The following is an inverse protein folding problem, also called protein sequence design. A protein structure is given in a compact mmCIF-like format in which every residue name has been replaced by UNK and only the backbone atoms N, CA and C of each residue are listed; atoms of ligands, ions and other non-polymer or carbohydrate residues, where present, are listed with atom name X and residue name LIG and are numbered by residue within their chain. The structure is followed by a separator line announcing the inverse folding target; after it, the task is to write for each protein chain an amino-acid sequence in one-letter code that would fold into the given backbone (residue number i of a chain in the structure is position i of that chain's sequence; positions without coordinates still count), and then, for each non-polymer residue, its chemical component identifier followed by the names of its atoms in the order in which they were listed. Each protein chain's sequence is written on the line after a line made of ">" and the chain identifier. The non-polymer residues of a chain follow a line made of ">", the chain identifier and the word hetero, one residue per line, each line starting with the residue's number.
data_IF_562341592196
#
_entry.id   IF_562341592196
#
_cell.length_a   1.000
_cell.length_b   1.000
_cell.length_c   1.000
_cell.angle_alpha   90.00
_cell.angle_beta   90.00
_cell.angle_gamma   90.00
#
_symmetry.space_group_name_H-M   'P 1'
#
loop_
_entity.id
_entity.type
_entity.pdbx_description
1 polymer ?
#
# COMPACT_ATOMS: atom_id res chain seq x y z
N UNK A 1 39.15 33.86 -37.32
CA UNK A 1 37.98 33.34 -38.14
C UNK A 1 37.85 31.79 -38.17
N UNK A 2 36.69 31.73 -37.80
CA UNK A 2 36.09 30.66 -37.56
C UNK A 2 34.96 30.59 -38.12
N UNK A 3 34.65 29.66 -39.03
CA UNK A 3 33.43 29.79 -39.80
C UNK A 3 31.87 29.08 -39.38
N UNK A 4 31.29 29.56 -39.20
CA UNK A 4 29.68 29.44 -39.15
C UNK A 4 28.88 28.81 -40.35
N UNK A 5 28.58 27.30 -39.78
CA UNK A 5 28.11 26.28 -40.70
C UNK A 5 26.38 25.75 -40.04
N UNK A 6 25.52 27.22 -40.23
CA UNK A 6 24.02 26.69 -40.41
C UNK A 6 23.81 25.86 -41.24
N UNK A 7 23.37 24.48 -41.02
CA UNK A 7 22.13 23.52 -41.82
C UNK A 7 21.10 24.07 -41.58
N UNK A 8 20.06 24.46 -42.65
CA UNK A 8 19.24 24.73 -42.18
C UNK A 8 18.27 23.40 -42.89
N UNK A 9 17.65 23.00 -41.93
CA UNK A 9 16.90 21.33 -41.90
C UNK A 9 15.44 21.83 -43.39
N UNK A 10 15.21 21.30 -44.13
CA UNK A 10 14.32 21.03 -44.79
C UNK A 10 13.01 20.82 -44.33
N UNK A 11 11.87 21.62 -44.28
CA UNK A 11 10.69 21.58 -43.78
C UNK A 11 9.76 20.23 -44.49
N UNK A 12 10.33 20.25 -46.00
CA UNK A 12 9.41 19.40 -46.97
C UNK A 12 9.69 18.02 -46.21
N UNK A 13 10.23 17.40 -46.12
CA UNK A 13 10.47 16.45 -45.14
C UNK A 13 9.93 15.62 -44.17
N UNK A 14 9.28 16.50 -43.28
CA UNK A 14 8.52 16.02 -42.30
C UNK A 14 6.69 15.81 -42.67
N UNK A 15 6.66 16.55 -43.60
CA UNK A 15 5.14 16.73 -44.12
C UNK A 15 4.80 15.16 -44.68
N UNK A 16 5.40 14.72 -45.28
CA UNK A 16 5.19 13.68 -46.12
C UNK A 16 5.51 12.19 -45.28
N UNK A 17 5.84 12.62 -43.99
CA UNK A 17 6.00 11.21 -43.03
C UNK A 17 4.33 11.10 -42.03
N UNK A 18 4.02 12.53 -42.29
CA UNK A 18 2.51 12.47 -41.55
C UNK A 18 1.70 11.93 -42.33
N UNK A 19 1.57 11.50 -43.53
CA UNK A 19 0.82 11.80 -44.54
C UNK A 19 0.38 9.98 -44.97
N UNK A 20 1.49 9.38 -44.27
CA UNK A 20 1.72 7.76 -44.61
C UNK A 20 1.18 7.10 -43.52
N UNK A 21 0.83 7.39 -42.07
CA UNK A 21 0.13 7.23 -40.79
C UNK A 21 -1.17 7.15 -40.69
N UNK A 22 -1.90 7.83 -41.36
CA UNK A 22 -3.13 8.60 -41.38
C UNK A 22 -4.36 7.38 -42.28
N UNK A 23 -3.73 6.52 -43.05
CA UNK A 23 -4.33 5.67 -43.68
C UNK A 23 -4.59 4.06 -43.18
N UNK A 24 -3.81 3.67 -42.48
CA UNK A 24 -4.09 2.48 -41.87
C UNK A 24 -5.18 2.24 -40.54
N UNK A 25 -5.20 3.00 -40.22
CA UNK A 25 -6.39 2.80 -38.81
C UNK A 25 -7.49 2.73 -39.11
N UNK A 26 -8.08 2.71 -40.74
CA UNK A 26 -9.50 2.73 -40.34
C UNK A 26 -9.96 1.88 -41.49
N UNK A 27 -9.01 0.65 -41.22
CA UNK A 27 -9.36 -0.48 -42.28
C UNK A 27 -9.96 -1.70 -41.01
N UNK A 28 -9.34 -1.57 -39.47
CA UNK A 28 -9.50 -2.76 -38.81
C UNK A 28 -10.68 -2.45 -37.64
N UNK A 29 -12.21 -2.26 -38.03
CA UNK A 29 -13.14 -2.02 -37.69
C UNK A 29 -14.47 -2.36 -37.70
N UNK A 30 -14.52 -2.91 -39.11
CA UNK A 30 -15.78 -3.39 -39.99
C UNK A 30 -16.08 -5.19 -39.92
N UNK A 31 -15.06 -5.98 -39.74
CA UNK A 31 -15.24 -7.34 -39.34
C UNK A 31 -15.77 -8.12 -38.26
N UNK A 32 -16.86 -7.61 -37.54
CA UNK A 32 -16.80 -8.35 -35.80
C UNK A 32 -18.78 -7.94 -35.74
N UNK A 33 -19.30 -7.87 -36.73
CA UNK A 33 -21.14 -7.83 -37.17
C UNK A 33 -21.40 -9.18 -37.78
N UNK A 34 -21.06 -9.96 -37.97
CA UNK A 34 -22.06 -10.97 -38.60
C UNK A 34 -21.67 -12.57 -38.81
N UNK A 35 -22.53 -13.43 -38.11
CA UNK A 35 -21.87 -14.52 -37.97
C UNK A 35 -22.44 -15.05 -36.79
N UNK A 36 -23.57 -15.53 -36.83
CA UNK A 36 -24.28 -16.54 -35.78
C UNK A 36 -25.19 -16.88 -36.85
N UNK A 37 -24.71 -18.14 -37.01
CA UNK A 37 -25.74 -19.00 -37.38
C UNK A 37 -25.08 -20.62 -37.29
N UNK A 38 -26.20 -21.36 -36.53
CA UNK A 38 -26.07 -22.67 -35.28
C UNK A 38 -25.48 -23.68 -36.39
N UNK A 39 -24.38 -24.70 -35.75
CA UNK A 39 -24.19 -25.90 -36.32
C UNK A 39 -24.64 -26.91 -35.10
N UNK A 40 -25.27 -27.80 -35.19
CA UNK A 40 -25.83 -29.15 -34.78
C UNK A 40 -25.17 -30.37 -35.22
N UNK A 41 -24.24 -31.19 -34.19
CA UNK A 41 -23.38 -31.98 -34.21
C UNK A 41 -24.81 -32.89 -33.74
N UNK A 42 -24.94 -34.68 -34.48
CA UNK A 42 -25.82 -35.20 -33.61
C UNK A 42 -24.74 -36.16 -32.60
N UNK A 43 -25.74 -36.48 -31.71
CA UNK A 43 -25.32 -37.17 -30.50
C UNK A 43 -24.80 -38.82 -31.13
N UNK A 44 -23.68 -39.75 -30.94
CA UNK A 44 -23.44 -40.82 -30.84
C UNK A 44 -23.62 -41.23 -29.49
N UNK A 45 -24.37 -42.09 -29.41
CA UNK A 45 -24.39 -43.01 -27.93
C UNK A 45 -23.24 -44.39 -28.07
N UNK A 46 -22.43 -43.89 -26.88
CA UNK A 46 -21.86 -45.26 -26.13
C UNK A 46 -21.51 -45.44 -25.04
N UNK A 47 -22.25 -46.40 -24.69
CA UNK A 47 -22.30 -46.62 -23.09
C UNK A 47 -20.99 -47.42 -22.55
N UNK A 48 -20.81 -47.18 -21.61
CA UNK A 48 -20.59 -47.96 -20.11
C UNK A 48 -18.75 -47.38 -19.21
N UNK A 49 -19.23 -47.28 -18.53
CA UNK A 49 -18.33 -47.55 -16.96
C UNK A 49 -18.45 -46.03 -16.01
N UNK A 50 -19.11 -46.50 -14.79
CA UNK A 50 -19.31 -45.84 -13.89
C UNK A 50 -17.69 -45.51 -13.15
N UNK A 51 -17.67 -44.40 -13.38
CA UNK A 51 -17.04 -43.35 -12.03
C UNK A 51 -17.50 -42.13 -12.54
N UNK A 52 -17.75 -41.97 -11.18
CA UNK A 52 -18.86 -40.24 -11.12
C UNK A 52 -17.64 -39.60 -10.50
N UNK A 53 -16.78 -38.93 -10.97
CA UNK A 53 -16.11 -38.03 -10.65
C UNK A 53 -16.89 -36.75 -10.52
N UNK A 54 -17.43 -36.38 -9.59
CA UNK A 54 -17.90 -35.38 -8.80
C UNK A 54 -17.01 -34.08 -9.52
N UNK A 55 -16.85 -33.86 -9.70
CA UNK A 55 -16.34 -32.00 -10.77
C UNK A 55 -17.20 -31.25 -10.17
N UNK A 56 -16.59 -30.90 -9.03
CA UNK A 56 -17.64 -29.45 -7.72
C UNK A 56 -17.50 -28.57 -9.09
N UNK A 57 -18.46 -28.47 -9.80
CA UNK A 57 -18.68 -26.65 -10.01
C UNK A 57 -18.51 -25.79 -8.60
N UNK A 58 -17.43 -25.08 -9.08
CA UNK A 58 -17.13 -24.10 -7.94
C UNK A 58 -18.12 -22.76 -8.56
N UNK A 59 -19.32 -22.95 -7.54
CA UNK A 59 -19.95 -21.81 -8.11
C UNK A 59 -19.59 -20.03 -8.59
N UNK A 60 -19.94 -19.22 -9.70
CA UNK A 60 -19.07 -18.28 -9.49
C UNK A 60 -18.84 -17.21 -7.96
N UNK A 61 -17.73 -17.06 -7.69
CA UNK A 61 -17.82 -15.97 -6.28
C UNK A 61 -18.74 -15.26 -6.37
N UNK A 62 -19.82 -15.68 -5.72
CA UNK A 62 -20.85 -14.28 -5.29
C UNK A 62 -19.82 -12.84 -5.12
N UNK A 63 -20.88 -11.63 -6.11
CA UNK A 63 -20.02 -10.38 -5.62
C UNK A 63 -20.10 -10.43 -3.86
N UNK A 64 -18.74 -9.76 -3.05
CA UNK A 64 -18.79 -9.49 -2.10
C UNK A 64 -19.87 -8.17 -1.73
N UNK A 65 -20.69 -8.64 -0.67
CA UNK A 65 -21.76 -8.13 -0.22
C UNK A 65 -21.52 -6.29 -0.07
N UNK A 66 -21.99 -5.39 -0.14
CA UNK A 66 -21.58 -4.11 0.70
C UNK A 66 -21.94 -4.15 1.76
N UNK A 67 -21.09 -3.28 2.39
CA UNK A 67 -21.23 -3.13 4.48
C UNK A 67 -22.26 -2.87 4.82
N UNK A 68 -22.74 -2.75 5.63
CA UNK A 68 -23.49 -2.41 6.27
C UNK A 68 -23.23 -2.10 7.94
N UNK A 69 -23.08 -0.46 8.59
CA UNK A 69 -23.20 0.12 7.55
C UNK A 69 -21.97 0.50 6.46
N UNK A 70 -22.54 1.80 5.42
CA UNK A 70 -21.40 1.78 4.97
C UNK A 70 -20.51 2.91 5.33
N UNK A 71 -19.43 3.82 4.68
CA UNK A 71 -18.65 4.78 5.55
C UNK A 71 -19.28 5.76 4.64
N UNK A 72 -18.77 7.05 5.75
CA UNK A 72 -19.51 8.47 5.22
C UNK A 72 -18.14 8.50 3.32
N UNK A 73 -18.53 8.65 2.57
CA UNK A 73 -17.69 9.56 1.37
C UNK A 73 -17.08 10.80 1.34
N UNK A 74 -17.78 11.67 2.50
CA UNK A 74 -17.18 12.74 2.54
C UNK A 74 -16.25 12.23 3.52
N UNK A 75 -15.89 11.63 4.18
CA UNK A 75 -14.53 11.66 5.58
C UNK A 75 -13.68 10.23 4.95
N UNK A 76 -14.01 9.45 4.16
CA UNK A 76 -13.36 8.14 3.64
C UNK A 76 -12.49 8.57 2.29
N UNK A 77 -11.28 8.25 2.41
CA UNK A 77 -10.42 8.33 0.92
C UNK A 77 -9.35 7.12 0.85
N UNK A 78 -9.30 6.83 -0.72
CA UNK A 78 -8.40 5.60 -0.55
C UNK A 78 -7.29 5.92 -1.15
N UNK A 79 -6.43 5.78 -0.75
CA UNK A 79 -4.90 6.49 -1.25
C UNK A 79 -4.24 4.55 -1.59
N UNK A 80 -2.96 4.75 -2.64
CA UNK A 80 -2.19 3.37 -1.98
C UNK A 80 -0.26 3.86 -2.06
N UNK A 81 0.36 3.05 -1.43
CA UNK A 81 1.91 3.46 -0.71
C UNK A 81 2.20 3.48 -2.57
N UNK A 82 3.32 3.67 -3.01
CA UNK A 82 4.14 3.78 -3.74
C UNK A 82 4.79 2.80 -3.48
N UNK A 83 4.87 1.71 -2.31
CA UNK A 83 6.01 0.36 -2.36
C UNK A 83 5.99 -0.65 -3.20
N UNK A 84 4.95 -0.68 -3.85
CA UNK A 84 4.73 -1.85 -4.88
C UNK A 84 5.44 -1.40 -6.57
N UNK A 85 5.56 -0.10 -6.40
CA UNK A 85 6.72 0.30 -7.72
C UNK A 85 7.63 0.75 -7.29
N UNK A 86 7.92 0.97 -5.96
CA UNK A 86 9.35 1.07 -5.54
C UNK A 86 9.48 0.62 -4.18
N UNK A 87 10.29 -0.18 -3.51
CA UNK A 87 10.45 -0.88 -2.26
C UNK A 87 11.28 0.51 -1.62
N UNK A 88 10.60 1.27 -0.43
CA UNK A 88 11.80 1.91 0.59
C UNK A 88 12.06 1.57 1.48
N UNK A 89 12.20 -0.08 1.77
CA UNK A 89 13.33 -0.21 3.07
C UNK A 89 14.57 -0.74 1.85
N UNK A 90 14.39 -1.05 1.11
CA UNK A 90 15.66 -1.64 -0.15
C UNK A 90 15.24 -1.51 -1.09
N UNK A 91 16.23 0.03 -1.70
CA UNK A 91 15.97 1.08 -3.09
C UNK A 91 16.53 -0.22 -4.35
N UNK A 92 17.09 -1.21 -3.85
CA UNK A 92 17.50 -1.95 -4.97
C UNK A 92 16.69 -3.08 -5.42
N UNK A 93 15.82 -3.24 -4.96
CA UNK A 93 14.49 -3.84 -5.14
C UNK A 93 13.84 -2.39 -6.14
N UNK A 94 13.92 -2.91 -7.14
CA UNK A 94 13.28 -2.06 -8.69
C UNK A 94 13.54 -2.63 -9.75
N UNK A 95 13.21 -2.10 -10.99
CA UNK A 95 13.60 -2.24 -12.38
C UNK A 95 15.01 -1.97 -12.92
N UNK A 96 15.67 -2.27 -13.79
CA UNK A 96 16.30 -1.81 -14.74
C UNK A 96 15.80 -1.37 -15.94
N UNK A 97 15.51 -0.48 -16.40
CA UNK A 97 15.73 1.17 -15.44
C UNK A 97 14.72 0.88 -14.42
N UNK A 98 15.47 1.94 -13.50
CA UNK A 98 13.95 2.09 -12.60
C UNK A 98 12.85 2.46 -12.86
N UNK A 99 11.38 2.34 -12.02
CA UNK A 99 10.64 3.34 -12.70
C UNK A 99 10.57 4.45 -12.34
N UNK A 100 10.09 5.80 -13.44
CA UNK A 100 10.43 6.80 -13.05
C UNK A 100 9.43 7.23 -11.76
N UNK A 101 9.22 8.35 -11.01
CA UNK A 101 8.28 8.74 -10.15
C UNK A 101 7.27 9.44 -11.01
N UNK A 102 7.23 9.92 -12.15
CA UNK A 102 5.96 10.42 -13.04
C UNK A 102 5.17 9.04 -13.16
N UNK A 103 5.90 7.64 -13.76
CA UNK A 103 5.10 6.76 -14.00
C UNK A 103 4.29 6.23 -12.57
N UNK A 104 4.99 6.35 -11.03
CA UNK A 104 4.66 6.01 -10.09
C UNK A 104 3.12 6.85 -9.74
N UNK A 105 3.34 7.75 -10.05
CA UNK A 105 1.83 8.76 -9.94
C UNK A 105 1.22 9.21 -11.06
N UNK A 106 1.59 8.93 -12.01
CA UNK A 106 0.49 8.90 -12.74
C UNK A 106 -0.34 7.10 -13.12
N UNK A 107 0.38 6.03 -12.59
CA UNK A 107 -0.11 5.06 -12.60
C UNK A 107 -1.34 4.72 -11.16
N UNK A 108 -0.94 5.17 -9.71
CA UNK A 108 -1.67 5.68 -8.90
C UNK A 108 -2.82 6.05 -9.14
N UNK A 109 -2.98 7.63 -10.02
CA UNK A 109 -4.09 8.17 -10.16
C UNK A 109 -4.92 7.56 -11.22
N UNK A 110 -4.31 6.80 -12.30
CA UNK A 110 -4.99 5.87 -13.20
C UNK A 110 -6.07 4.96 -12.78
N UNK A 111 -5.27 4.05 -11.44
CA UNK A 111 -6.11 3.02 -10.71
C UNK A 111 -7.32 3.90 -10.07
N UNK A 112 -7.37 5.12 -10.07
CA UNK A 112 -8.49 5.84 -9.32
C UNK A 112 -8.49 5.89 -7.59
N UNK A 113 -7.65 6.01 -7.19
CA UNK A 113 -6.91 6.38 -5.95
C UNK A 113 -6.31 7.87 -6.19
N UNK A 114 -6.39 8.73 -4.64
CA UNK A 114 -6.35 9.74 -4.25
C UNK A 114 -5.42 10.82 -3.43
N UNK A 115 -4.47 9.13 -2.85
CA UNK A 115 -4.26 9.89 -2.04
C UNK A 115 -2.37 8.65 -1.80
N UNK A 116 -1.13 9.20 -2.09
CA UNK A 116 -0.01 8.45 -1.96
C UNK A 116 0.65 8.58 -0.43
N UNK A 117 1.50 7.61 -0.27
CA UNK A 117 2.58 8.44 0.73
C UNK A 117 3.28 9.38 0.44
N UNK A 118 4.41 9.66 0.98
CA UNK A 118 5.60 9.86 0.33
C UNK A 118 7.13 9.60 0.16
N UNK A 119 7.78 9.33 -0.64
CA UNK A 119 8.95 8.95 -0.59
C UNK A 119 10.00 9.22 -1.47
N UNK A 120 11.38 8.33 -1.35
CA UNK A 120 12.46 9.05 -1.69
C UNK A 120 12.48 9.83 -3.41
N UNK A 121 11.76 8.70 -4.12
CA UNK A 121 11.79 8.89 -5.42
C UNK A 121 11.22 10.25 -6.00
N UNK A 122 10.29 10.55 -4.87
CA UNK A 122 9.38 11.86 -5.44
C UNK A 122 10.25 13.24 -5.26
N UNK A 123 9.74 14.23 -6.68
CA UNK A 123 10.49 15.54 -6.35
C UNK A 123 10.36 15.94 -5.20
N UNK A 124 10.78 17.36 -4.79
CA UNK A 124 10.08 17.72 -3.63
C UNK A 124 9.67 19.39 -3.77
N UNK A 125 9.18 19.62 -2.82
CA UNK A 125 8.57 21.30 -2.72
C UNK A 125 7.98 21.67 -3.90
N UNK A 126 8.17 22.57 -4.85
CA UNK A 126 7.06 22.88 -5.84
C UNK A 126 6.96 21.75 -7.16
N UNK A 127 7.97 21.41 -6.96
CA UNK A 127 8.09 19.93 -8.19
C UNK A 127 7.09 19.10 -7.73
N UNK A 128 6.94 18.41 -6.78
CA UNK A 128 6.06 17.94 -6.03
C UNK A 128 4.75 17.68 -5.97
N UNK A 129 3.81 19.23 -5.18
CA UNK A 129 3.31 19.89 -5.47
C UNK A 129 2.19 20.32 -7.01
N UNK A 130 3.78 20.62 -8.17
CA UNK A 130 2.85 20.26 -9.25
C UNK A 130 2.70 19.05 -9.91
N UNK A 131 2.97 18.30 -9.59
CA UNK A 131 2.83 16.63 -9.84
C UNK A 131 1.97 16.45 -9.67
N UNK A 132 1.64 16.06 -7.73
CA UNK A 132 0.29 15.89 -7.43
C UNK A 132 -0.93 16.50 -8.07
N UNK A 133 -0.71 17.89 -8.27
CA UNK A 133 -2.06 18.82 -8.77
C UNK A 133 -2.13 18.01 -10.16
N UNK A 134 -1.44 17.99 -11.01
CA UNK A 134 -1.47 17.40 -12.30
C UNK A 134 -2.61 16.29 -12.47
N UNK A 135 -2.31 15.56 -11.16
CA UNK A 135 -2.83 14.07 -11.21
C UNK A 135 -4.34 14.04 -10.37
N UNK A 136 -4.44 14.76 -9.79
CA UNK A 136 -5.83 14.91 -8.71
C UNK A 136 -5.34 14.47 -7.33
N UNK A 137 -3.80 14.26 -7.06
CA UNK A 137 -3.11 13.27 -6.11
C UNK A 137 -3.08 14.68 -5.02
N UNK A 138 -3.22 13.72 -3.41
CA UNK A 138 -2.44 14.60 -2.06
C UNK A 138 -1.55 13.28 -1.76
N UNK A 139 -0.86 14.11 -1.13
CA UNK A 139 0.05 13.30 0.07
C UNK A 139 -0.92 12.97 1.48
N UNK A 140 -1.28 11.42 1.58
CA UNK A 140 -1.54 11.13 2.44
C UNK A 140 -1.04 10.73 4.44
N UNK A 141 0.31 10.65 4.01
CA UNK A 141 1.42 10.76 5.14
C UNK A 141 2.75 11.00 4.87
N UNK A 142 3.81 11.83 5.56
CA UNK A 142 5.07 10.98 5.83
C UNK A 142 5.48 9.52 6.96
N UNK A 143 6.15 8.99 6.64
CA UNK A 143 6.92 8.04 7.24
C UNK A 143 7.55 8.99 8.21
N UNK A 144 8.11 8.56 9.84
CA UNK A 144 8.88 8.83 10.57
C UNK A 144 9.48 7.51 11.37
N UNK A 145 11.32 7.34 11.36
CA UNK A 145 11.36 6.34 12.53
C UNK A 145 12.09 7.01 13.54
N UNK A 146 11.34 7.01 14.58
CA UNK A 146 11.65 7.50 16.08
C UNK A 146 13.01 6.23 16.62
N UNK A 147 13.64 7.16 17.69
CA UNK A 147 14.71 5.99 17.74
C UNK A 147 15.12 6.53 19.75
N UNK A 148 13.93 6.47 19.95
CA UNK A 148 13.82 7.21 21.80
C UNK A 148 14.55 6.30 22.43
N UNK A 149 14.07 4.44 22.49
CA UNK A 149 14.75 3.64 22.89
C UNK A 149 16.13 3.43 22.97
N UNK A 150 16.95 4.08 22.04
CA UNK A 150 18.66 4.12 21.84
C UNK A 150 18.75 5.96 22.36
N UNK A 151 18.12 6.15 22.70
CA UNK A 151 18.07 7.84 23.62
C UNK A 151 18.68 8.99 22.42
N UNK A 152 18.23 8.84 21.41
CA UNK A 152 18.42 9.44 20.28
C UNK A 152 16.94 10.60 19.33
N UNK A 153 16.73 11.21 20.83
CA UNK A 153 15.61 12.41 21.22
C UNK A 153 15.38 13.63 20.28
N UNK A 154 16.80 14.14 20.26
CA UNK A 154 17.01 15.45 19.72
C UNK A 154 17.06 15.17 18.19
N UNK A 155 17.51 14.07 17.59
CA UNK A 155 17.46 13.62 16.03
C UNK A 155 16.24 13.25 15.82
N UNK A 156 15.34 12.67 16.84
CA UNK A 156 13.93 11.88 16.54
C UNK A 156 13.26 13.38 16.06
N UNK A 157 13.32 14.59 17.41
CA UNK A 157 12.68 15.46 17.29
C UNK A 157 12.53 16.23 15.87
N UNK A 158 13.72 16.64 15.98
CA UNK A 158 14.45 17.29 14.31
C UNK A 158 13.82 16.82 13.13
N UNK A 159 13.81 15.42 13.20
CA UNK A 159 13.18 14.82 12.02
C UNK A 159 11.64 14.89 11.95
N UNK A 160 11.10 14.35 13.04
CA UNK A 160 9.43 15.10 13.29
C UNK A 160 9.22 16.47 13.04
N UNK A 161 9.60 17.30 13.46
CA UNK A 161 9.35 18.65 12.83
C UNK A 161 9.65 18.98 11.31
N UNK A 162 10.41 18.62 10.78
CA UNK A 162 10.86 18.29 9.31
C UNK A 162 9.39 17.68 8.77
N UNK A 163 9.04 16.48 8.76
CA UNK A 163 7.64 16.30 8.51
C UNK A 163 6.45 16.80 8.50
N UNK A 164 6.56 17.58 10.14
CA UNK A 164 5.49 18.59 10.56
C UNK A 164 5.33 19.69 9.11
N UNK A 165 6.81 20.03 8.70
CA UNK A 165 6.89 21.22 7.96
C UNK A 165 6.15 21.11 6.62
N UNK A 166 6.65 19.57 6.16
CA UNK A 166 6.46 19.38 4.86
C UNK A 166 5.03 19.07 4.93
N UNK A 167 4.47 18.13 5.82
CA UNK A 167 2.77 17.88 6.06
C UNK A 167 2.17 19.43 5.91
N UNK A 168 2.39 20.17 6.60
CA UNK A 168 1.68 21.89 6.42
C UNK A 168 1.95 22.33 4.73
N UNK A 169 3.14 21.72 4.39
CA UNK A 169 2.74 22.14 3.04
C UNK A 169 2.14 21.46 1.95
N UNK A 170 2.09 20.02 2.07
CA UNK A 170 1.30 19.17 1.30
C UNK A 170 -0.58 19.22 2.00
N UNK A 171 -0.94 19.95 3.15
CA UNK A 171 -1.96 20.35 3.06
C UNK A 171 -2.20 18.64 3.87
N UNK A 172 -1.20 18.15 4.81
CA UNK A 172 -2.03 17.01 5.23
C UNK A 172 -1.87 16.70 6.63
N UNK A 173 -2.66 15.87 6.88
CA UNK A 173 -3.41 15.82 8.42
C UNK A 173 -2.60 14.84 9.38
N UNK A 174 -2.02 13.71 8.68
CA UNK A 174 -1.44 12.63 9.57
C UNK A 174 0.61 12.18 9.53
N UNK A 175 0.87 12.01 10.57
CA UNK A 175 2.40 11.66 10.26
C UNK A 175 2.06 10.09 11.18
N UNK A 176 2.82 9.50 10.74
CA UNK A 176 2.69 8.06 10.85
C UNK A 176 4.51 7.77 11.12
N UNK A 177 4.51 7.02 12.76
CA UNK A 177 5.88 6.80 13.61
C UNK A 177 5.94 5.19 13.52
N UNK A 178 7.54 5.17 13.50
CA UNK A 178 7.26 3.33 14.04
C UNK A 178 8.74 3.84 14.55
N UNK A 179 8.98 3.16 16.09
CA UNK A 179 9.85 3.06 16.49
C UNK A 179 11.30 2.46 15.90
N UNK A 180 12.09 2.17 15.67
CA UNK A 180 13.62 1.55 15.09
C UNK A 180 14.81 1.20 15.50
N UNK A 181 14.29 1.63 16.87
CA UNK A 181 15.52 1.61 17.83
C UNK A 181 15.62 0.39 17.90
N UNK A 182 16.86 -0.65 17.10
CA UNK A 182 17.29 -2.07 17.45
C UNK A 182 16.78 -3.18 16.05
N UNK A 183 15.72 -1.84 15.30
CA UNK A 183 14.66 -2.52 14.10
C UNK A 183 15.54 -3.74 13.19
N UNK A 184 15.52 -5.00 13.29
CA UNK A 184 15.79 -5.77 12.14
C UNK A 184 15.10 -5.97 11.00
N UNK A 185 14.25 -4.99 10.62
CA UNK A 185 13.56 -5.74 9.16
C UNK A 185 14.28 -4.77 7.74
N UNK A 186 14.88 -4.49 8.14
CA UNK A 186 16.14 -4.07 6.99
C UNK A 186 17.52 -5.01 7.09
N UNK A 187 17.27 -6.00 7.81
CA UNK A 187 18.66 -6.68 8.29
C UNK A 187 18.70 -8.55 7.35
N UNK A 188 19.45 -9.25 7.38
CA UNK A 188 19.36 -10.56 6.38
C UNK A 188 18.76 -11.29 8.29
N UNK A 189 18.54 -11.30 8.62
CA UNK A 189 18.04 -11.74 10.45
C UNK A 189 16.40 -12.00 9.79
N UNK A 190 15.75 -13.54 10.43
CA UNK A 190 14.60 -13.69 10.92
C UNK A 190 13.90 -12.62 11.58
N UNK A 191 12.84 -12.03 11.34
CA UNK A 191 12.75 -10.70 11.98
C UNK A 191 11.43 -11.35 13.57
N UNK A 192 10.77 -12.46 13.02
CA UNK A 192 9.94 -12.61 14.74
C UNK A 192 11.03 -13.12 15.13
N UNK A 193 12.48 -13.74 15.26
CA UNK A 193 12.65 -14.14 16.09
C UNK A 193 14.15 -13.29 16.79
N UNK A 194 14.37 -12.37 16.13
CA UNK A 194 15.94 -11.37 16.41
C UNK A 194 15.26 -9.99 16.70
N UNK A 195 13.77 -9.40 16.57
CA UNK A 195 13.58 -8.37 16.66
C UNK A 195 13.70 -7.62 18.66
N UNK A 196 14.16 -6.79 18.50
CA UNK A 196 14.41 -6.21 19.67
C UNK A 196 13.01 -6.17 20.57
N UNK A 197 13.17 -7.12 21.95
CA UNK A 197 12.47 -6.82 23.17
C UNK A 197 12.89 -5.57 24.18
N UNK A 198 12.34 -4.55 24.24
CA UNK A 198 12.69 -3.30 25.10
C UNK A 198 12.50 -3.87 26.62
N UNK A 199 13.21 -3.30 27.22
CA UNK A 199 13.32 -3.15 28.64
C UNK A 199 12.76 -1.95 29.31
N UNK A 200 12.11 -1.87 30.82
CA UNK A 200 11.28 -1.23 31.24
C UNK A 200 11.72 0.67 31.10
N UNK A 201 13.01 0.68 30.73
CA UNK A 201 13.49 1.97 30.40
C UNK A 201 13.21 2.44 29.10
N UNK A 202 13.46 1.80 28.43
CA UNK A 202 13.49 1.73 26.53
C UNK A 202 11.63 1.77 26.33
N UNK A 203 11.16 0.84 27.33
CA UNK A 203 9.43 1.37 27.20
C UNK A 203 9.01 2.67 27.39
N UNK A 204 9.81 3.49 28.85
CA UNK A 204 9.17 4.52 29.53
C UNK A 204 10.14 5.72 28.43
N UNK A 205 10.56 5.18 28.19
CA UNK A 205 11.45 6.49 27.15
C UNK A 205 10.86 6.29 26.12
N UNK A 206 10.01 5.59 25.56
CA UNK A 206 9.51 5.14 24.19
C UNK A 206 7.80 6.36 24.22
N UNK A 207 7.08 5.69 25.16
CA UNK A 207 6.16 6.12 25.84
C UNK A 207 5.65 7.33 26.04
N UNK A 208 6.80 8.24 26.42
CA UNK A 208 7.20 9.51 26.76
C UNK A 208 7.41 10.18 25.57
N UNK A 209 8.46 10.13 25.05
CA UNK A 209 8.65 10.49 23.42
C UNK A 209 7.43 10.83 22.78
N UNK A 210 6.63 8.81 22.35
CA UNK A 210 5.53 9.30 21.16
C UNK A 210 4.14 10.55 21.86
N UNK A 211 3.84 10.67 23.06
CA UNK A 211 3.17 11.91 23.50
C UNK A 211 3.76 13.18 23.51
N UNK A 212 5.25 12.72 23.40
CA UNK A 212 5.67 14.47 23.07
C UNK A 212 5.17 14.72 21.99
N UNK A 213 5.89 13.99 20.85
CA UNK A 213 5.38 13.73 19.49
C UNK A 213 4.28 13.75 18.72
N UNK A 214 3.18 13.27 19.77
CA UNK A 214 1.66 13.57 19.74
C UNK A 214 0.65 14.96 19.76
N UNK A 215 1.88 15.77 20.88
CA UNK A 215 1.52 16.93 21.30
C UNK A 215 2.04 18.20 20.32
N UNK A 216 2.93 17.76 19.69
CA UNK A 216 3.54 18.43 18.91
C UNK A 216 2.91 18.41 17.54
N UNK A 217 2.30 16.81 17.11
CA UNK A 217 1.80 17.26 15.55
C UNK A 217 0.07 17.67 16.14
N UNK A 218 -0.30 17.74 17.33
CA UNK A 218 -1.56 18.30 17.74
C UNK A 218 -2.10 19.87 17.50
N UNK A 219 -0.84 20.61 17.98
CA UNK A 219 -0.37 21.72 18.01
C UNK A 219 -0.35 22.34 16.70
N UNK A 220 0.38 21.50 15.58
CA UNK A 220 0.28 21.80 13.95
C UNK A 220 -1.16 21.32 13.23
N UNK A 221 -2.27 21.15 14.10
CA UNK A 221 -3.13 20.48 13.54
C UNK A 221 -2.92 19.19 12.64
N UNK A 222 -2.65 18.43 12.93
CA UNK A 222 -2.05 17.04 13.01
C UNK A 222 -1.99 15.89 13.66
N UNK A 223 -1.96 14.61 13.30
CA UNK A 223 -2.51 13.80 14.17
C UNK A 223 -1.32 12.21 14.19
N UNK A 224 -0.79 12.31 15.00
CA UNK A 224 0.65 11.55 15.75
C UNK A 224 -0.14 9.57 14.94
N UNK A 225 0.10 8.93 14.19
CA UNK A 225 -0.10 7.75 14.28
C UNK A 225 1.01 6.46 14.23
N UNK A 226 0.79 6.25 15.40
CA UNK A 226 1.66 4.82 15.78
C UNK A 226 1.66 3.33 14.49
N UNK A 227 2.76 3.22 13.91
CA UNK A 227 3.03 1.97 13.42
C UNK A 227 3.51 0.46 13.62
N UNK A 228 2.68 -0.43 14.35
CA UNK A 228 3.37 -1.51 14.78
C UNK A 228 3.47 -2.13 13.41
N UNK A 229 5.06 -2.67 13.17
CA UNK A 229 6.00 -3.05 12.22
C UNK A 229 6.55 -4.38 12.54
N UNK A 230 6.29 -5.19 11.48
CA UNK A 230 7.72 -6.45 11.71
C UNK A 230 9.13 -6.32 11.61
N UNK A 231 9.66 -6.86 12.71
CA UNK A 231 10.99 -6.55 13.13
C UNK A 231 11.35 -5.37 14.24
N UNK A 232 10.28 -5.24 14.40
CA UNK A 232 10.50 -4.06 15.37
C UNK A 232 9.80 -4.59 17.02
N UNK A 233 10.04 -3.26 17.89
CA UNK A 233 10.14 -3.77 19.65
C UNK A 233 8.50 -3.72 19.42
N UNK A 234 7.30 -3.21 18.84
CA UNK A 234 6.52 -3.27 18.70
C UNK A 234 5.81 -3.72 17.49
N UNK A 235 5.37 -5.09 17.57
CA UNK A 235 4.75 -5.94 16.30
C UNK A 235 3.69 -6.73 16.76
N UNK A 236 3.72 -7.38 17.80
CA UNK A 236 2.75 -8.16 18.54
C UNK A 236 1.31 -7.24 19.50
N UNK A 237 0.33 -8.66 19.65
CA UNK A 237 -0.78 -7.48 20.38
C UNK A 237 -0.04 -6.91 21.55
N UNK A 238 0.82 -7.77 22.57
CA UNK A 238 1.15 -7.41 23.74
C UNK A 238 1.57 -6.30 23.72
N UNK A 239 2.76 -5.91 23.20
CA UNK A 239 3.38 -4.51 22.70
C UNK A 239 2.25 -3.75 22.28
N UNK A 240 1.20 -3.68 21.37
CA UNK A 240 0.21 -2.65 20.54
C UNK A 240 -0.59 -2.78 22.11
N UNK A 241 -0.86 -3.24 22.98
CA UNK A 241 -1.36 -3.31 24.49
C UNK A 241 -0.66 -2.00 25.46
N UNK A 242 0.54 -2.69 25.48
CA UNK A 242 1.56 -1.59 26.35
C UNK A 242 1.86 -0.31 25.60
N UNK A 243 2.03 -0.15 24.41
CA UNK A 243 2.05 1.25 23.61
C UNK A 243 0.44 2.16 23.87
N UNK A 244 -0.56 1.46 23.76
CA UNK A 244 -1.99 2.05 23.39
C UNK A 244 -2.35 2.13 25.05
N UNK A 245 -1.94 1.50 26.38
CA UNK A 245 -2.45 1.60 27.55
C UNK A 245 -1.45 2.58 28.43
N UNK A 246 -0.21 3.17 27.63
CA UNK A 246 0.98 3.68 28.26
C UNK A 246 1.29 4.93 27.84
N UNK A 247 0.23 5.07 26.70
CA UNK A 247 0.09 6.79 25.86
C UNK A 247 -1.36 7.12 26.11
N UNK A 248 -1.21 8.53 25.97
CA UNK A 248 -2.44 9.45 25.81
C UNK A 248 -2.98 9.44 24.93
N UNK A 249 -4.23 8.83 24.81
CA UNK A 249 -5.54 8.74 23.42
C UNK A 249 -5.40 9.59 22.20
N UNK A 250 -5.33 11.29 23.31
CA UNK A 250 -5.61 12.42 22.38
C UNK A 250 -4.05 12.16 21.63
N UNK A 251 -2.59 12.02 21.81
CA UNK A 251 -1.59 12.21 21.81
C UNK A 251 -1.48 11.28 20.55
N UNK A 252 -1.39 10.37 21.02
CA UNK A 252 -1.07 8.90 19.97
C UNK A 252 -1.92 7.96 19.30
N UNK A 253 -2.28 7.68 18.09
CA UNK A 253 -3.35 6.74 17.77
C UNK A 253 -2.48 6.05 17.13
N UNK A 254 -3.26 4.81 16.73
CA UNK A 254 -3.11 3.21 15.88
C UNK A 254 -3.09 3.82 14.81
N UNK A 255 -2.29 3.31 13.98
CA UNK A 255 -2.35 2.47 12.16
C UNK A 255 -2.52 1.14 12.55
N UNK A 256 -3.38 0.38 11.52
CA UNK A 256 -3.96 -0.11 11.67
C UNK A 256 -3.35 -1.16 10.29
N UNK A 257 -2.11 -2.05 10.30
CA UNK A 257 -1.62 -2.32 9.30
C UNK A 257 -2.02 -4.17 9.32
N UNK A 258 -2.98 -4.74 8.28
CA UNK A 258 -3.45 -6.11 8.64
C UNK A 258 -2.36 -6.59 8.12
N UNK A 259 -1.02 -6.38 7.18
CA UNK A 259 -0.26 -7.23 6.80
C UNK A 259 0.60 -7.75 7.78
N UNK A 260 1.21 -6.69 8.64
CA UNK A 260 2.84 -6.44 9.55
C UNK A 260 1.61 -7.14 10.59
N UNK A 261 0.98 -7.59 10.97
CA UNK A 261 -0.31 -7.87 12.17
C UNK A 261 -0.53 -9.19 11.74
N UNK A 262 -0.55 -9.50 10.87
CA UNK A 262 -0.72 -11.11 9.98
C UNK A 262 0.57 -12.01 10.37
N UNK A 263 1.33 -11.10 9.84
CA UNK A 263 2.76 -11.95 9.70
C UNK A 263 3.14 -12.12 10.79
N UNK A 264 2.88 -11.07 11.89
CA UNK A 264 3.46 -11.43 13.52
C UNK A 264 2.06 -12.68 14.48
N UNK A 265 1.79 -12.84 13.63
CA UNK A 265 0.76 -14.63 14.19
C UNK A 265 -0.75 -13.07 14.82
N UNK A 266 -0.90 -12.08 14.42
CA UNK A 266 -2.17 -11.59 15.06
C UNK A 266 -3.06 -11.58 13.98
N UNK A 267 -4.14 -11.88 15.18
CA UNK A 267 -5.36 -11.37 14.30
C UNK A 267 -6.05 -9.69 14.04
N UNK A 268 -5.72 -9.18 12.27
CA UNK A 268 -6.06 -7.93 12.30
C UNK A 268 -7.54 -7.55 12.79
N UNK A 269 -8.77 -8.53 13.19
CA UNK A 269 -9.69 -8.22 13.06
C UNK A 269 -9.81 -7.92 14.65
N UNK A 270 -9.36 -9.00 15.08
CA UNK A 270 -8.90 -8.77 17.06
C UNK A 270 -8.37 -7.32 17.17
N UNK A 271 -7.56 -6.59 16.39
CA UNK A 271 -6.97 -5.34 16.89
C UNK A 271 -7.99 -4.38 16.30
N UNK A 272 -8.51 -4.58 15.18
CA UNK A 272 -9.60 -3.50 15.01
C UNK A 272 -10.89 -3.32 16.12
N UNK A 273 -11.12 -4.73 16.64
CA UNK A 273 -12.10 -4.75 17.53
C UNK A 273 -11.66 -4.12 18.35
N UNK A 274 -10.75 -4.62 19.41
CA UNK A 274 -10.16 -3.58 20.55
C UNK A 274 -9.86 -2.15 20.24
N UNK A 275 -9.81 -1.52 19.20
CA UNK A 275 -8.50 -0.19 18.66
C UNK A 275 -9.84 0.40 17.74
N UNK A 276 -10.52 0.26 17.43
CA UNK A 276 -11.22 0.66 16.27
C UNK A 276 -11.55 2.50 16.91
N UNK A 277 -11.70 2.54 17.91
CA UNK A 277 -11.57 4.35 18.52
C UNK A 277 -10.37 4.79 18.11
N UNK A 278 -9.35 4.27 18.36
CA UNK A 278 -8.01 4.73 18.05
C UNK A 278 -7.25 4.31 16.69
N UNK A 279 -7.88 3.85 16.13
CA UNK A 279 -7.46 3.58 14.43
C UNK A 279 -7.87 5.17 13.82
N UNK A 280 -6.88 5.74 13.33
CA UNK A 280 -6.70 6.80 12.91
C UNK A 280 -6.14 6.91 11.44
N UNK A 281 -5.48 5.85 11.02
CA UNK A 281 -4.89 5.69 9.64
C UNK A 281 -4.87 4.01 9.62
N UNK A 282 -5.26 3.35 8.12
CA UNK A 282 -5.37 1.95 8.10
C UNK A 282 -4.55 1.80 6.80
N UNK A 283 -3.39 0.84 6.54
CA UNK A 283 -2.98 0.17 5.71
C UNK A 283 -3.46 -1.03 5.59
N UNK A 284 -3.91 -1.70 4.61
CA UNK A 284 -4.88 -2.53 3.60
C UNK A 284 -3.73 -2.94 3.12
N UNK A 285 -2.48 -4.10 3.90
CA UNK A 285 -1.80 -5.06 3.06
C UNK A 285 -2.55 -6.39 3.19
N UNK A 286 -2.45 -6.90 2.02
CA UNK A 286 -2.61 -8.49 2.25
C UNK A 286 -1.31 -9.79 1.88
N UNK A 287 -1.40 -10.50 2.15
CA UNK A 287 -0.50 -11.93 2.41
C UNK A 287 -0.34 -13.07 1.94
N UNK A 288 0.30 -13.57 1.38
CA UNK A 288 0.47 -14.69 0.64
C UNK A 288 0.51 -16.07 1.75
N UNK A 289 -0.51 -16.58 2.03
CA UNK A 289 -0.11 -17.31 3.24
C UNK A 289 1.03 -18.49 2.85
N UNK A 290 1.41 -19.47 1.40
CA UNK A 290 2.38 -20.02 1.50
C UNK A 290 3.67 -19.44 1.46
N UNK A 291 3.74 -18.24 1.02
CA UNK A 291 5.05 -17.58 1.21
C UNK A 291 5.58 -17.52 2.72
N UNK A 292 4.66 -17.02 3.14
CA UNK A 292 4.39 -16.51 4.93
C UNK A 292 4.77 -17.93 5.69
N UNK A 293 4.38 -19.05 5.05
CA UNK A 293 4.48 -19.71 6.07
C UNK A 293 6.37 -20.91 5.43
N UNK A 294 6.38 -20.89 4.12
CA UNK A 294 7.85 -21.11 4.14
C UNK A 294 8.73 -20.08 4.44
N UNK A 295 8.31 -18.63 4.50
CA UNK A 295 9.61 -17.74 5.11
C UNK A 295 9.78 -17.71 6.54
N UNK A 296 8.65 -18.37 7.61
CA UNK A 296 8.52 -18.39 8.84
C UNK A 296 9.48 -19.93 9.19
N UNK A 297 9.48 -21.25 8.07
CA UNK A 297 9.95 -22.26 8.61
C UNK A 297 11.11 -22.43 7.77
N UNK A 298 11.87 -21.70 7.12
CA UNK A 298 13.23 -21.04 6.55
C UNK A 298 14.13 -20.36 7.31
N UNK A 299 13.15 -19.16 8.02
CA UNK A 299 13.67 -18.13 9.05
C UNK A 299 14.19 -17.15 7.90
N UNK A 300 13.53 -16.65 6.66
CA UNK A 300 13.95 -15.57 6.02
C UNK A 300 13.83 -14.49 6.46
N UNK A 301 14.65 -13.54 6.08
CA UNK A 301 14.65 -12.32 6.14
C UNK A 301 13.34 -11.70 6.19
N UNK A 302 13.12 -10.30 6.07
CA UNK A 302 11.96 -9.23 5.44
C UNK A 302 11.98 -9.33 4.13
N UNK A 303 13.31 -8.58 4.07
CA UNK A 303 13.34 -8.14 3.09
C UNK A 303 13.54 -9.60 1.20
N UNK A 304 13.77 -10.74 2.32
CA UNK A 304 13.91 -11.84 1.41
C UNK A 304 12.38 -12.51 0.92
N UNK A 305 11.38 -12.40 2.49
CA UNK A 305 10.33 -12.58 2.25
C UNK A 305 9.44 -11.52 1.12
N UNK A 306 10.11 -9.75 1.13
CA UNK A 306 9.20 -9.10 -0.04
C UNK A 306 10.01 -9.93 -1.16
N UNK A 307 10.93 -10.21 -1.59
CA UNK A 307 11.62 -10.69 -2.87
C UNK A 307 10.47 -11.97 -3.54
N UNK A 308 10.18 -12.73 -2.27
CA UNK A 308 9.64 -13.94 -2.34
C UNK A 308 7.87 -13.96 -2.38
N UNK A 309 7.71 -12.41 -3.02
CA UNK A 309 6.25 -11.97 -3.21
C UNK A 309 5.05 -12.36 -2.19
N UNK A 310 5.30 -12.19 -0.74
CA UNK A 310 4.70 -12.50 0.83
C UNK A 310 3.98 -11.49 0.42
N UNK A 311 3.37 -10.15 0.43
CA UNK A 311 2.93 -9.22 0.01
C UNK A 311 2.25 -9.15 -1.08
N UNK A 312 0.93 -8.43 -0.84
CA UNK A 312 -0.40 -8.77 -1.73
C UNK A 312 -0.70 -7.67 -1.77
N UNK A 313 -2.22 -7.60 -2.41
CA UNK A 313 -3.21 -6.49 -2.33
C UNK A 313 -4.39 -6.97 -2.40
N UNK A 314 -5.24 -6.15 -1.46
CA UNK A 314 -7.04 -6.34 -1.13
C UNK A 314 -7.29 -7.01 -2.64
N UNK A 315 -8.14 -7.94 -2.84
CA UNK A 315 -8.73 -8.36 -3.72
C UNK A 315 -8.29 -9.55 -4.74
N UNK A 316 -6.74 -9.94 -4.17
CA UNK A 316 -5.81 -10.96 -5.17
C UNK A 316 -6.72 -12.49 -4.07
N UNK A 317 -6.54 -12.77 -5.24
CA UNK A 317 -7.41 -14.75 -4.73
C UNK A 317 -6.07 -15.49 -4.20
N UNK A 318 -4.53 -14.71 -4.27
CA UNK A 318 -4.14 -15.54 -3.10
C UNK A 318 -3.84 -14.91 -1.92
N UNK A 319 -4.24 -13.88 -1.52
CA UNK A 319 -4.39 -13.21 -0.47
C UNK A 319 -5.01 -14.05 0.95
N UNK A 320 -4.36 -13.95 2.12
CA UNK A 320 -5.29 -14.80 3.05
C UNK A 320 -6.27 -13.94 3.94
N UNK A 321 -6.02 -12.41 4.04
CA UNK A 321 -6.65 -11.88 4.99
C UNK A 321 -8.28 -11.38 4.55
N UNK A 322 -8.82 -11.46 5.28
CA UNK A 322 -10.45 -11.42 5.07
C UNK A 322 -10.77 -10.38 5.54
N UNK A 323 -10.59 -8.77 4.52
CA UNK A 323 -10.95 -7.44 4.90
C UNK A 323 -12.43 -6.90 5.31
N UNK A 324 -13.50 -7.26 4.76
CA UNK A 324 -14.45 -7.36 5.21
C UNK A 324 -15.18 -6.92 6.42
N UNK A 325 -15.01 -8.01 6.93
CA UNK A 325 -15.33 -7.72 8.70
C UNK A 325 -14.19 -7.22 8.98
N UNK A 326 -12.80 -6.23 8.94
CA UNK A 326 -12.21 -5.24 9.24
C UNK A 326 -12.44 -4.01 9.12
N UNK A 327 -12.88 -4.15 7.30
CA UNK A 327 -13.83 -2.92 7.05
C UNK A 327 -14.93 -2.40 7.78
N UNK A 328 -15.97 -3.46 8.16
CA UNK A 328 -17.21 -3.63 8.80
C UNK A 328 -16.98 -3.19 10.24
N UNK A 329 -16.14 -3.33 11.19
CA UNK A 329 -16.09 -2.48 11.87
C UNK A 329 -15.43 -1.48 12.06
N UNK A 330 -14.70 -0.98 11.04
CA UNK A 330 -14.13 0.36 11.06
C UNK A 330 -15.30 1.30 10.68
N UNK A 331 -16.09 0.63 9.54
CA UNK A 331 -17.24 1.27 9.30
C UNK A 331 -18.50 1.73 10.65
N UNK A 332 -18.79 0.82 11.40
CA UNK A 332 -19.34 0.61 12.23
C UNK A 332 -18.55 2.12 13.48
N UNK A 333 -17.76 1.89 13.73
CA UNK A 333 -16.63 2.72 14.72
C UNK A 333 -17.00 4.48 13.97
N UNK A 334 -17.27 4.46 12.55
CA UNK A 334 -17.27 5.80 11.98
C UNK A 334 -16.02 6.05 11.72
N UNK A 335 -14.74 5.80 11.27
CA UNK A 335 -14.03 5.61 11.08
C UNK A 335 -13.55 7.09 10.03
N UNK A 336 -12.81 7.75 9.92
CA UNK A 336 -12.73 9.19 9.32
C UNK A 336 -11.20 8.44 8.72
N UNK A 337 -10.83 9.23 7.37
CA UNK A 337 -9.38 9.35 6.98
C UNK A 337 -9.07 8.62 5.64
N UNK A 338 -8.17 7.81 5.92
CA UNK A 338 -7.33 7.65 4.70
C UNK A 338 -7.47 5.90 5.10
N UNK A 339 -7.80 5.34 3.93
CA UNK A 339 -7.71 3.65 3.75
C UNK A 339 -6.58 3.33 2.95
N UNK A 340 -5.36 3.20 2.57
CA UNK A 340 -4.19 3.14 1.59
C UNK A 340 -3.88 1.41 1.87
N UNK A 341 -3.83 1.31 0.35
CA UNK A 341 -3.68 -0.01 -0.34
C UNK A 341 -1.97 0.05 -0.18
N UNK A 342 -1.15 -1.23 0.72
CA UNK A 342 -0.34 -1.46 0.49
C UNK A 342 0.63 -2.41 0.84
N UNK A 343 1.55 -2.63 -0.59
CA UNK A 343 2.15 -4.05 -0.83
C UNK A 343 3.34 -3.63 -1.25
N UNK A 344 4.85 -3.94 -0.17
CA UNK A 344 5.80 -3.94 -0.45
C UNK A 344 5.74 -5.28 -1.43
N UNK A 345 6.37 -4.89 -2.62
CA UNK A 345 6.14 -6.02 -3.51
C UNK A 345 8.06 -5.59 -4.65
N UNK A 346 8.03 -6.34 -4.95
CA UNK A 346 9.46 -6.70 -6.47
C UNK A 346 8.24 -6.25 -7.93
N UNK A 347 8.71 -5.31 -8.46
CA UNK A 347 8.27 -4.71 -9.40
C UNK A 347 8.99 -6.11 -10.66
N UNK A 348 10.15 -6.97 -10.34
CA UNK A 348 10.41 -7.39 -11.04
C UNK A 348 9.63 -9.10 -11.50
N UNK A 349 8.31 -9.29 -10.43
CA UNK A 349 8.17 -10.10 -10.01
C UNK A 349 6.28 -10.01 -10.28
N UNK A 350 5.86 -8.62 -9.94
CA UNK A 350 4.56 -8.64 -9.90
C UNK A 350 4.34 -7.46 -11.01
N UNK A 351 2.80 -6.69 -11.06
CA UNK A 351 2.52 -5.65 -12.08
C UNK A 351 1.63 -4.43 -11.23
N UNK A 352 2.90 -3.30 -10.78
CA UNK A 352 1.81 -2.73 -9.68
C UNK A 352 1.13 -1.79 -10.41
N UNK A 353 0.51 -1.79 -12.01
CA UNK A 353 -0.82 -0.89 -12.03
C UNK A 353 -1.74 -2.27 -11.98
N UNK A 354 -1.68 -3.36 -11.86
CA UNK A 354 -2.64 -3.88 -12.51
C UNK A 354 -2.54 -4.19 -10.58
N UNK A 355 -1.98 -4.71 -9.92
CA UNK A 355 -2.18 -4.81 -8.82
C UNK A 355 -2.90 -3.59 -7.58
N UNK A 356 -2.74 -2.63 -8.40
CA UNK A 356 -3.32 -1.37 -7.64
C UNK A 356 -4.80 -1.22 -8.62
N UNK A 357 -5.02 -1.44 -9.49
CA UNK A 357 -6.33 -1.78 -10.50
C UNK A 357 -7.52 -2.95 -9.57
N UNK A 358 -6.31 -3.97 -9.30
CA UNK A 358 -7.40 -4.95 -8.11
C UNK A 358 -7.80 -4.66 -7.57
N UNK A 359 -7.00 -3.92 -6.51
CA UNK A 359 -7.31 -3.36 -5.13
C UNK A 359 -8.18 -2.16 -5.05
N UNK A 360 -8.60 -1.60 -6.09
CA UNK A 360 -9.49 0.29 -5.85
C UNK A 360 -10.66 -0.70 -6.61
N UNK A 361 -10.55 -1.90 -7.36
CA UNK A 361 -12.01 -2.39 -7.68
C UNK A 361 -12.54 -3.29 -6.77
N UNK A 362 -11.55 -4.46 -6.10
CA UNK A 362 -12.40 -5.12 -4.65
C UNK A 362 -12.84 -3.35 -3.90
N UNK A 363 -11.63 -2.85 -3.40
CA UNK A 363 -12.25 -1.83 -2.30
C UNK A 363 -14.21 -0.89 -2.72
N UNK A 364 -13.80 -0.78 -4.13
CA UNK A 364 -14.83 -0.17 -4.27
C UNK A 364 -16.02 -1.28 -4.24
N UNK A 365 -16.28 -2.37 -4.88
CA UNK A 365 -17.08 -3.51 -4.37
C UNK A 365 -17.60 -3.52 -3.12
N UNK A 366 -16.88 -3.93 -2.06
CA UNK A 366 -17.00 -3.66 -0.97
C UNK A 366 -17.32 -2.75 -0.13
N UNK A 367 -16.98 -1.52 -0.67
CA UNK A 367 -17.59 0.17 0.70
C UNK A 367 -18.65 0.50 -0.45
N UNK A 368 -18.72 0.38 -1.89
CA UNK A 368 -19.27 1.47 -2.71
C UNK A 368 -18.75 2.96 -2.77
N UNK A 369 -17.63 3.10 -2.77
CA UNK A 369 -17.18 4.00 -2.72
C UNK A 369 -16.01 4.45 -3.98
#
# INVERSE_FOLDING_TARGET
>A
MVANNNRKMNKSAILQNIRAIGRLSVLLVVFFLLGITGFTLPATAATTGNDSVLVSLVSPSSKPALLNPTFDRAQVRFGITPTGWSNSDDLSIDLNPPIPYEQILSEIALSGFKGTQNAPKFPKGKDLKRELKLRGLTISEPWVGTKFTEGKVEETLKEFLQQVQFMKEMNGTKIVVAELGGAVHQTNVDPLKERPHFTEEQWSALLAGLNQLGQMAKENGMQLVYHPHIGTGVENLDDIDRLMTGTDEENVKLLLDTGHLYYADVDPLAVTQKYANRIKHVHLKNIRQSVLDESKTTGRSFLDSIRAGIFTVPGDCAGAIQFEPILQELAKANYEGWLMVEAEQDPNNTNPLKDALTARTYLREVTGL
#
